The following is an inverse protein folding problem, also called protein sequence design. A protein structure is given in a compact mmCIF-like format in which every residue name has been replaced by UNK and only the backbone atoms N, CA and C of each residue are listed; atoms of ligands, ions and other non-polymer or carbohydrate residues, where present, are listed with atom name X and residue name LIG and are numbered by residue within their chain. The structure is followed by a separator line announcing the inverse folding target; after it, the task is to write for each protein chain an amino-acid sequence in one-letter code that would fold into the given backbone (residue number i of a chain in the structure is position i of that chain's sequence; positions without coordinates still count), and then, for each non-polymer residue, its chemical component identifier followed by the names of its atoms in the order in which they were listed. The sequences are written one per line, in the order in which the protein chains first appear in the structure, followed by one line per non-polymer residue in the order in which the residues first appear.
data_IF_632539377263
#
_entry.id   IF_632539377263
#
_cell.length_a   1.000
_cell.length_b   1.000
_cell.length_c   1.000
_cell.angle_alpha   90.00
_cell.angle_beta   90.00
_cell.angle_gamma   90.00
#
_symmetry.space_group_name_H-M   'P 1'
#
loop_
_entity.id
_entity.type
_entity.pdbx_description
1 polymer ?
#
# COMPACT_ATOMS: atom_id res chain seq x y z
N UNK A 1 4.07 1.01 -15.27
CA UNK A 1 2.86 1.25 -13.99
C UNK A 1 2.47 2.69 -13.47
N UNK A 2 1.61 2.66 -13.63
CA UNK A 2 1.30 4.58 -13.44
C UNK A 2 0.93 4.49 -11.26
N UNK A 3 1.37 4.95 -10.98
CA UNK A 3 1.40 4.92 -9.56
C UNK A 3 0.71 6.03 -8.73
N UNK A 4 -0.62 6.65 -7.93
CA UNK A 4 -1.51 7.84 -8.03
C UNK A 4 -1.82 7.89 -5.96
N UNK A 5 -0.96 8.43 -5.76
CA UNK A 5 -1.76 8.58 -4.21
C UNK A 5 -2.42 9.78 -4.07
N UNK A 6 -3.30 9.53 -2.89
CA UNK A 6 -3.98 10.43 -2.54
C UNK A 6 -3.61 11.23 -1.50
N UNK A 7 -4.71 12.65 -1.04
CA UNK A 7 -3.99 13.81 -0.03
C UNK A 7 -3.86 12.70 1.22
N UNK A 8 -4.90 11.68 1.67
CA UNK A 8 -4.98 11.01 2.75
C UNK A 8 -3.48 10.63 2.52
N UNK A 9 -3.06 9.78 1.89
CA UNK A 9 -1.49 9.00 1.88
C UNK A 9 -0.44 9.37 2.23
N UNK A 10 -0.72 10.75 1.33
CA UNK A 10 0.43 11.35 1.75
C UNK A 10 0.84 12.23 2.62
N UNK A 11 -0.68 12.57 3.28
CA UNK A 11 -0.31 13.11 4.75
C UNK A 11 0.31 11.93 6.13
N UNK A 12 -0.47 10.90 5.94
CA UNK A 12 0.14 10.32 6.31
C UNK A 12 1.21 9.60 6.00
N UNK A 13 2.25 9.38 4.79
CA UNK A 13 3.01 9.19 4.44
C UNK A 13 4.34 10.03 5.17
N UNK A 14 3.97 11.07 5.11
CA UNK A 14 4.78 12.47 6.05
C UNK A 14 5.16 12.48 7.58
N UNK A 15 4.51 11.57 8.73
CA UNK A 15 3.98 11.19 9.61
C UNK A 15 4.47 10.70 10.28
N UNK A 16 5.30 9.43 9.59
CA UNK A 16 5.51 7.90 9.68
C UNK A 16 6.89 8.23 9.85
N UNK A 17 7.49 7.53 10.79
CA UNK A 17 9.22 7.69 11.00
C UNK A 17 10.30 6.93 10.51
N UNK A 18 11.49 6.98 9.85
CA UNK A 18 12.27 6.56 9.36
C UNK A 18 11.93 4.92 8.76
N UNK A 19 11.31 4.14 9.91
CA UNK A 19 12.05 2.76 10.16
C UNK A 19 10.55 2.30 9.09
N UNK A 20 9.32 2.72 9.80
CA UNK A 20 7.72 2.52 9.27
C UNK A 20 7.41 3.05 7.32
N UNK A 21 8.97 4.16 7.22
CA UNK A 21 9.15 4.56 5.87
C UNK A 21 9.74 3.83 4.71
N UNK A 22 11.06 3.08 5.42
CA UNK A 22 11.50 1.70 5.17
C UNK A 22 10.37 0.41 4.61
N UNK A 23 9.81 0.57 5.68
CA UNK A 23 9.10 -0.55 5.36
C UNK A 23 7.61 -0.40 4.34
N UNK A 24 7.46 0.92 4.62
CA UNK A 24 6.38 1.28 3.71
C UNK A 24 6.90 1.30 1.89
N UNK A 25 8.09 1.79 1.72
CA UNK A 25 8.72 1.64 0.23
C UNK A 25 8.90 0.30 -0.11
N UNK A 26 9.11 -0.48 0.71
CA UNK A 26 9.39 -1.98 0.71
C UNK A 26 7.84 -2.31 0.18
N UNK A 27 6.70 -2.30 1.05
CA UNK A 27 5.54 -2.50 0.67
C UNK A 27 5.06 -2.13 -1.00
N UNK A 28 5.40 -0.52 -1.40
CA UNK A 28 5.10 -0.02 -2.52
C UNK A 28 5.89 -0.79 -3.31
N UNK A 29 6.72 -1.33 -3.41
CA UNK A 29 7.46 -1.60 -4.36
C UNK A 29 7.03 -3.10 -4.59
N UNK A 30 6.91 -4.08 -3.72
CA UNK A 30 6.58 -5.54 -3.72
C UNK A 30 4.86 -5.35 -4.62
N UNK A 31 4.22 -4.26 -4.26
CA UNK A 31 3.09 -4.00 -5.05
C UNK A 31 3.16 -3.04 -6.01
N UNK A 32 3.93 -2.50 -6.69
CA UNK A 32 4.63 -2.79 -8.04
C UNK A 32 4.68 -3.54 -8.46
N UNK A 33 5.43 -4.62 -8.11
CA UNK A 33 6.46 -5.34 -9.18
C UNK A 33 4.66 -7.05 -9.15
N UNK A 34 4.20 -7.37 -7.96
CA UNK A 34 2.79 -7.63 -7.91
C UNK A 34 1.90 -7.02 -7.72
N UNK A 35 0.91 -6.65 -8.54
CA UNK A 35 -0.30 -5.94 -7.63
C UNK A 35 -1.45 -6.66 -7.18
N UNK A 36 -0.84 -8.19 -7.06
CA UNK A 36 -2.36 -9.23 -6.68
C UNK A 36 -1.28 -9.65 -5.11
N UNK A 37 -0.47 -9.22 -5.10
CA UNK A 37 -0.06 -9.85 -3.39
C UNK A 37 -0.58 -9.71 -2.04
N UNK A 38 -1.84 -7.97 -2.64
CA UNK A 38 -2.27 -7.79 -1.17
C UNK A 38 -3.86 -8.51 -1.11
N UNK A 39 -3.97 -8.96 0.06
CA UNK A 39 -5.27 -9.31 0.10
C UNK A 39 -6.60 -8.42 -0.10
N UNK A 40 -7.73 -9.00 -1.12
CA UNK A 40 -8.48 -8.38 -1.48
C UNK A 40 -9.68 -8.38 0.00
N UNK A 41 -9.96 -7.42 0.33
CA UNK A 41 -10.90 -6.94 1.29
C UNK A 41 -12.29 -7.02 0.67
N UNK A 42 -12.72 -8.37 0.81
CA UNK A 42 -14.32 -8.47 0.30
C UNK A 42 -15.13 -7.79 1.45
N UNK A 43 -16.57 -7.11 0.89
CA UNK A 43 -16.98 -6.28 1.25
C UNK A 43 -17.35 -5.18 0.76
N UNK A 44 -18.39 -4.14 1.30
CA UNK A 44 -18.94 -2.80 0.14
C UNK A 44 -17.86 -2.19 -0.69
N UNK A 45 -16.28 -2.60 -0.43
CA UNK A 45 -15.10 -1.86 -1.35
C UNK A 45 -14.77 -2.76 -2.21
N UNK A 46 -15.48 -3.32 -3.19
CA UNK A 46 -15.13 -4.66 -3.92
C UNK A 46 -13.40 -4.86 -4.58
N UNK A 47 -12.73 -3.34 -4.92
CA UNK A 47 -11.17 -3.32 -5.31
C UNK A 47 -10.55 -3.06 -4.35
N UNK A 48 -10.61 -2.87 -3.50
CA UNK A 48 -9.42 -2.32 -2.19
C UNK A 48 -8.88 -3.88 -1.80
N UNK A 49 -7.26 -3.59 -1.51
CA UNK A 49 -6.34 -4.87 -1.44
C UNK A 49 -5.93 -4.29 -0.12
N UNK A 50 -5.37 -4.91 0.66
CA UNK A 50 -4.06 -4.34 2.04
C UNK A 50 -3.07 -5.72 1.49
N UNK A 51 -2.26 -4.86 1.40
CA UNK A 51 -0.43 -5.49 1.79
C UNK A 51 -0.48 -5.55 2.93
N UNK A 52 0.47 -6.42 3.86
CA UNK A 52 0.82 -6.16 5.10
C UNK A 52 1.94 -6.49 5.37
N UNK A 53 2.96 -5.37 5.32
CA UNK A 53 5.13 -5.51 5.29
C UNK A 53 5.08 -5.28 6.54
N UNK A 54 5.62 -6.29 7.40
CA UNK A 54 6.22 -6.80 8.78
C UNK A 54 7.66 -6.94 8.83
N UNK A 55 8.65 -6.19 9.37
CA UNK A 55 9.97 -6.23 9.75
C UNK A 55 9.85 -6.61 11.34
N UNK A 56 10.09 -7.76 11.78
CA UNK A 56 10.49 -8.12 13.24
C UNK A 56 8.97 -7.94 13.70
N UNK A 57 9.21 -6.74 14.76
CA UNK A 57 8.52 -6.35 15.82
C UNK A 57 7.10 -5.40 15.31
N UNK A 58 7.77 -4.89 14.06
CA UNK A 58 7.29 -3.27 13.14
C UNK A 58 5.96 -3.90 11.94
N UNK A 59 4.69 -3.21 11.76
CA UNK A 59 3.97 -3.83 10.78
C UNK A 59 3.57 -2.50 10.18
N UNK A 60 3.52 -2.17 8.76
CA UNK A 60 2.99 -1.60 7.87
C UNK A 60 1.63 -1.91 7.11
N UNK A 61 0.61 -1.28 7.39
CA UNK A 61 -0.83 -1.56 6.19
C UNK A 61 -0.31 -0.57 4.91
N UNK A 62 -0.52 -1.45 3.50
CA UNK A 62 -0.59 -0.55 2.39
C UNK A 62 -2.44 -0.72 1.96
N UNK A 63 -3.34 0.17 2.03
CA UNK A 63 -4.51 0.13 1.21
C UNK A 63 -3.97 0.95 -0.25
N UNK A 64 -4.58 -0.48 -1.23
CA UNK A 64 -4.04 0.23 -2.87
C UNK A 64 -5.80 -0.62 -3.34
N UNK A 65 -5.75 0.11 -4.87
CA UNK A 65 -6.37 -0.24 -5.59
C UNK A 65 -6.05 -0.45 -6.96
N UNK A 66 -5.89 -1.89 -7.60
CA UNK A 66 -5.40 -2.04 -8.61
C UNK A 66 -6.31 -1.98 -10.04
N UNK A 67 -5.85 -1.35 -10.74
CA UNK A 67 -6.74 -1.20 -11.53
C UNK A 67 -6.26 -1.53 -13.06
N UNK A 68 -5.98 -2.32 -14.02
CA UNK A 68 -5.29 -2.67 -14.92
C UNK A 68 -3.80 -2.23 -14.71
N UNK A 69 -3.14 -1.43 -15.62
CA UNK A 69 -1.56 -0.57 -15.07
C UNK A 69 -1.65 0.85 -14.54
N UNK A 70 -2.27 0.66 -13.23
CA UNK A 70 -2.71 1.96 -12.24
C UNK A 70 -2.66 1.08 -10.71
N UNK A 71 -1.91 1.75 -10.17
CA UNK A 71 -1.73 1.22 -8.49
C UNK A 71 -2.61 2.68 -8.09
N UNK A 72 -3.45 2.75 -7.18
CA UNK A 72 -3.82 4.10 -6.27
C UNK A 72 -3.67 3.79 -4.77
N UNK A 73 -2.91 4.45 -3.98
CA UNK A 73 -2.42 4.42 -2.34
C UNK A 73 -3.48 4.92 -2.09
N UNK A 74 -4.13 4.79 -1.03
CA UNK A 74 -5.40 4.91 -0.19
C UNK A 74 -5.02 5.78 1.09
#
# INVERSE_FOLDING_TARGET
MKVLQTPTFERKYKKLNRNELSLLNEAIDAVIDNPQIGELKRGDLGDIRVYKARTGRREVLLAYLSAGNSLKLL
#
